data_IF_514821698566
#
_entry.id   IF_514821698566
#
_cell.length_a   1.000
_cell.length_b   1.000
_cell.length_c   1.000
_cell.angle_alpha   90.00
_cell.angle_beta   90.00
_cell.angle_gamma   90.00
#
_symmetry.space_group_name_H-M   'P 1'
#
loop_
_entity.id
_entity.type
_entity.pdbx_description
1 polymer ?
#
# COMPACT_ATOMS: atom_id res chain seq x y z
N UNK A 1 5.76 -46.36 8.41
CA UNK A 1 5.53 -45.88 6.58
C UNK A 1 4.53 -44.70 7.09
N UNK A 2 3.40 -44.15 7.39
CA UNK A 2 2.26 -43.58 7.29
C UNK A 2 2.63 -42.55 8.02
N UNK A 3 3.34 -42.41 9.04
CA UNK A 3 3.68 -41.14 9.89
C UNK A 3 5.12 -40.64 9.17
N UNK A 4 5.86 -40.47 8.32
CA UNK A 4 6.75 -39.98 7.20
C UNK A 4 6.40 -39.67 6.64
N UNK A 5 5.10 -40.20 5.69
CA UNK A 5 4.35 -40.13 4.10
C UNK A 5 3.73 -38.82 4.77
N UNK A 6 3.10 -38.50 5.67
CA UNK A 6 2.42 -37.05 6.53
C UNK A 6 3.78 -36.05 6.44
N UNK A 7 4.63 -36.52 7.19
CA UNK A 7 5.17 -35.43 7.29
C UNK A 7 6.17 -34.80 6.05
N UNK A 8 6.15 -35.41 5.11
CA UNK A 8 6.85 -35.22 3.47
C UNK A 8 5.50 -34.08 3.17
N UNK A 9 4.57 -34.80 3.17
CA UNK A 9 3.53 -33.67 2.87
C UNK A 9 3.16 -32.46 3.41
N UNK A 10 3.32 -32.43 4.49
CA UNK A 10 3.27 -31.15 5.49
C UNK A 10 4.29 -30.23 5.26
N UNK A 11 5.88 -30.89 5.13
CA UNK A 11 6.74 -30.04 4.53
C UNK A 11 7.02 -29.33 3.29
N UNK A 12 6.04 -30.11 2.21
CA UNK A 12 6.03 -29.67 0.85
C UNK A 12 5.00 -28.55 0.44
N UNK A 13 3.97 -28.62 1.13
CA UNK A 13 2.81 -27.69 1.44
C UNK A 13 3.47 -26.24 1.85
N UNK A 14 3.95 -26.66 2.87
CA UNK A 14 4.90 -25.03 3.33
C UNK A 14 6.09 -24.35 2.63
N UNK A 15 6.44 -24.99 2.00
CA UNK A 15 7.52 -24.66 0.79
C UNK A 15 6.74 -23.64 -0.16
N UNK A 16 5.68 -24.67 -0.79
CA UNK A 16 4.83 -24.05 -1.97
C UNK A 16 3.72 -22.57 -1.52
N UNK A 17 3.78 -22.37 -0.56
CA UNK A 17 3.41 -21.26 0.36
C UNK A 17 4.16 -20.32 0.36
N UNK A 18 5.58 -20.56 0.64
CA UNK A 18 6.68 -19.76 1.13
C UNK A 18 6.91 -18.97 -0.42
N UNK A 19 6.77 -19.75 -1.15
CA UNK A 19 7.21 -19.50 -2.33
C UNK A 19 6.46 -18.43 -3.57
N UNK A 20 4.88 -19.13 -3.06
CA UNK A 20 3.64 -18.09 -3.70
C UNK A 20 3.61 -16.71 -3.15
N UNK A 21 3.52 -16.83 -1.98
CA UNK A 21 4.32 -15.42 -0.84
C UNK A 21 4.94 -14.72 -1.70
N UNK A 22 6.43 -14.83 -1.60
CA UNK A 22 7.46 -14.37 -2.47
C UNK A 22 7.43 -13.93 -4.03
N UNK A 23 6.56 -14.48 -4.62
CA UNK A 23 6.08 -14.31 -6.31
C UNK A 23 4.90 -13.30 -6.06
N UNK A 24 4.16 -13.17 -4.86
CA UNK A 24 3.09 -11.70 -5.01
C UNK A 24 3.98 -10.77 -4.47
N UNK A 25 5.00 -10.94 -3.31
CA UNK A 25 5.75 -9.46 -2.95
C UNK A 25 6.59 -9.11 -4.51
N UNK A 26 7.24 -9.75 -5.20
CA UNK A 26 7.87 -9.66 -6.14
C UNK A 26 6.90 -8.77 -7.64
N UNK A 27 6.05 -9.58 -7.60
CA UNK A 27 4.88 -8.60 -8.68
C UNK A 27 4.65 -7.42 -8.06
N UNK A 28 4.42 -7.29 -6.83
CA UNK A 28 3.90 -5.91 -6.12
C UNK A 28 5.26 -5.02 -6.18
N UNK A 29 6.31 -4.77 -6.12
CA UNK A 29 7.91 -4.39 -5.94
C UNK A 29 7.84 -4.17 -7.48
N UNK A 30 8.05 -5.17 -8.37
CA UNK A 30 7.80 -4.85 -9.85
C UNK A 30 6.95 -3.80 -10.37
N UNK A 31 5.69 -4.13 -9.88
CA UNK A 31 4.98 -2.63 -10.35
C UNK A 31 4.90 -1.67 -9.74
N UNK A 32 5.68 -1.59 -8.75
CA UNK A 32 6.25 -0.19 -7.94
C UNK A 32 7.34 0.51 -8.49
N UNK A 33 7.86 -0.35 -8.92
CA UNK A 33 9.51 0.01 -9.77
C UNK A 33 8.97 0.71 -11.20
N UNK A 34 7.81 0.28 -11.64
CA UNK A 34 7.33 0.48 -13.53
C UNK A 34 6.52 1.81 -13.50
N UNK A 35 6.07 1.51 -12.26
CA UNK A 35 4.75 2.55 -12.10
C UNK A 35 5.30 4.14 -11.60
N UNK A 36 6.78 4.62 -11.06
CA UNK A 36 7.68 5.47 -10.42
C UNK A 36 8.72 5.76 -11.95
N UNK A 37 8.85 4.40 -12.68
CA UNK A 37 9.64 4.97 -13.67
C UNK A 37 11.24 4.48 -13.52
N UNK A 38 12.25 4.98 -14.27
CA UNK A 38 13.41 4.90 -13.85
C UNK A 38 13.71 5.91 -12.65
N UNK A 39 13.32 6.00 -11.66
CA UNK A 39 13.05 7.00 -10.93
C UNK A 39 14.09 5.87 -9.47
N UNK A 40 14.76 6.89 -8.39
CA UNK A 40 15.18 5.66 -7.33
C UNK A 40 13.82 5.53 -6.23
N UNK A 41 13.78 4.22 -6.61
CA UNK A 41 12.41 3.64 -5.16
C UNK A 41 13.42 2.93 -4.43
N UNK A 42 13.52 3.18 -2.52
CA UNK A 42 14.47 2.43 -1.84
C UNK A 42 12.65 2.13 -1.38
N UNK A 43 12.77 0.67 -1.43
CA UNK A 43 11.87 -0.03 -0.76
C UNK A 43 11.97 -0.14 1.33
N UNK A 44 11.42 0.21 1.91
CA UNK A 44 11.45 0.76 3.62
C UNK A 44 10.71 -1.08 3.90
N UNK A 45 9.53 -1.08 3.87
CA UNK A 45 9.07 -2.42 4.20
C UNK A 45 7.99 -3.14 3.15
N UNK A 46 7.86 -4.64 2.78
CA UNK A 46 6.81 -4.73 2.33
C UNK A 46 6.19 -6.24 3.32
N UNK A 47 4.75 -6.37 3.28
CA UNK A 47 3.70 -6.82 4.17
C UNK A 47 4.49 -8.13 3.63
N UNK A 48 3.73 -9.33 4.41
CA UNK A 48 3.08 -10.34 3.91
C UNK A 48 2.15 -10.41 3.22
N UNK A 49 1.51 -11.38 2.40
CA UNK A 49 0.24 -11.25 1.36
C UNK A 49 -0.49 -11.74 2.92
N UNK A 50 -2.08 -10.71 2.50
CA UNK A 50 -3.09 -10.98 3.05
C UNK A 50 -4.09 -11.30 2.35
N UNK A 51 -5.09 -11.75 3.27
CA UNK A 51 -6.63 -11.92 2.57
C UNK A 51 -6.56 -10.35 2.04
N UNK A 52 -7.66 -10.33 1.09
CA UNK A 52 -8.69 -9.71 0.67
C UNK A 52 -9.92 -10.15 0.15
N UNK A 53 -11.60 -8.79 0.63
CA UNK A 53 -12.45 -9.44 0.64
C UNK A 53 -13.40 -8.18 -0.67
N UNK A 54 -14.18 -8.47 -1.15
CA UNK A 54 -14.59 -7.71 -2.26
C UNK A 54 -13.78 -7.03 -2.85
N UNK A 55 -14.12 -5.44 -3.12
CA UNK A 55 -13.70 -4.99 -4.00
C UNK A 55 -12.15 -3.83 -3.56
N UNK A 56 -12.74 -3.79 -2.06
CA UNK A 56 -12.36 -2.54 -1.67
C UNK A 56 -12.10 -2.65 0.28
N UNK A 57 -12.09 -3.91 0.38
CA UNK A 57 -12.08 -4.38 2.26
C UNK A 57 -10.86 -4.31 2.47
N UNK A 58 -10.77 -3.22 3.66
CA UNK A 58 -9.15 -3.37 5.05
C UNK A 58 -10.02 -3.67 5.99
N UNK A 59 -9.34 -4.03 6.55
CA UNK A 59 -9.63 -4.39 8.23
C UNK A 59 -9.84 -3.43 9.03
N UNK A 60 -10.09 -3.52 10.12
CA UNK A 60 -10.64 -2.24 10.90
C UNK A 60 -9.50 -1.29 11.41
N UNK A 61 -7.97 -2.34 11.43
CA UNK A 61 -6.95 -2.09 12.08
C UNK A 61 -6.65 -1.35 10.92
N UNK A 62 -6.24 -1.71 9.80
CA UNK A 62 -5.29 -1.14 8.41
C UNK A 62 -6.36 0.15 8.24
N UNK A 63 -7.55 0.20 8.08
CA UNK A 63 -8.25 1.75 7.96
C UNK A 63 -8.09 2.43 9.21
N UNK A 64 -7.66 2.21 10.43
CA UNK A 64 -7.55 3.28 11.55
C UNK A 64 -5.87 3.44 11.28
N UNK A 65 -4.90 2.77 10.66
CA UNK A 65 -3.62 3.01 10.59
C UNK A 65 -3.42 3.92 9.57
N UNK A 66 -4.39 3.83 8.56
CA UNK A 66 -4.60 4.65 7.05
C UNK A 66 -4.92 6.24 7.32
N UNK A 67 -5.74 5.99 8.17
CA UNK A 67 -6.57 7.48 8.92
C UNK A 67 -5.74 8.31 9.88
N UNK A 68 -5.10 7.58 10.08
CA UNK A 68 -3.89 8.06 11.57
C UNK A 68 -2.68 8.46 11.07
N UNK A 69 -2.47 8.19 9.83
CA UNK A 69 -1.46 8.72 8.91
C UNK A 69 -1.70 9.95 8.02
N UNK A 70 -2.76 10.30 7.31
CA UNK A 70 -3.71 11.07 6.69
C UNK A 70 -3.77 12.19 7.81
N UNK A 71 -4.25 11.99 9.06
CA UNK A 71 -4.33 12.84 9.54
C UNK A 71 -2.91 13.61 10.19
N UNK A 72 -1.93 12.96 10.19
CA UNK A 72 -0.37 13.14 10.73
C UNK A 72 0.12 14.46 8.83
N UNK A 73 -0.43 13.56 8.24
CA UNK A 73 -0.03 14.43 7.04
C UNK A 73 -0.61 15.54 7.02
N UNK A 74 -1.98 15.79 7.22
CA UNK A 74 -2.67 17.01 7.61
C UNK A 74 -2.14 17.69 8.66
N UNK A 75 -1.64 17.44 9.84
CA UNK A 75 -0.56 17.90 10.13
C UNK A 75 0.37 18.59 9.85
N UNK A 76 0.87 18.17 9.75
CA UNK A 76 2.39 18.69 8.58
C UNK A 76 1.98 19.91 7.65
N UNK A 77 1.18 19.73 7.06
CA UNK A 77 0.79 21.06 5.96
C UNK A 77 0.16 21.63 6.88
N UNK A 78 -1.19 21.61 7.93
CA UNK A 78 -1.68 22.66 8.79
C UNK A 78 -0.22 23.82 9.19
N UNK A 79 0.57 22.50 9.63
CA UNK A 79 1.75 23.64 10.55
C UNK A 79 2.69 24.58 9.73
N UNK A 80 2.79 24.01 8.73
CA UNK A 80 4.01 24.81 7.58
C UNK A 80 2.82 25.46 6.88
N UNK A 81 1.81 25.77 6.91
CA UNK A 81 0.92 26.62 6.40
C UNK A 81 0.16 27.62 7.34
N UNK A 82 1.13 27.73 8.70
CA UNK A 82 0.19 28.51 10.01
C UNK A 82 -1.93 28.15 9.46
N UNK A 83 -2.14 26.73 10.04
CA UNK A 83 -3.63 26.71 9.29
C UNK A 83 -4.35 27.35 8.42
N UNK A 84 -3.06 27.06 7.18
CA UNK A 84 -3.55 27.56 5.58
C UNK A 84 -3.58 29.28 5.72
N UNK A 85 -3.15 29.69 6.85
CA UNK A 85 -3.29 31.41 6.65
C UNK A 85 -2.08 32.06 6.20
N UNK A 86 -1.10 31.29 5.54
CA UNK A 86 0.27 31.42 4.79
C UNK A 86 -0.04 30.48 3.62
N UNK A 87 0.10 30.51 2.49
CA UNK A 87 0.54 30.01 1.19
C UNK A 87 2.19 30.78 0.46
N UNK A 88 3.25 29.72 0.54
CA UNK A 88 3.81 29.95 -0.04
C UNK A 88 4.43 29.13 -1.16
N UNK A 89 4.26 29.35 -2.26
CA UNK A 89 4.57 29.19 -3.92
C UNK A 89 5.65 28.31 -3.62
N UNK A 90 6.72 28.68 -2.82
CA UNK A 90 7.91 28.21 -3.39
C UNK A 90 8.44 27.01 -2.40
N UNK A 91 7.12 27.02 -1.35
CA UNK A 91 8.02 25.79 -0.35
C UNK A 91 6.60 24.70 -0.96
N UNK A 92 7.65 24.04 -2.42
CA UNK A 92 7.79 22.82 -3.20
C UNK A 92 7.23 21.76 -2.53
N UNK A 93 7.70 21.25 -1.51
CA UNK A 93 7.37 20.01 -0.75
C UNK A 93 5.68 20.20 0.21
N UNK A 94 5.94 21.14 0.47
CA UNK A 94 4.34 21.36 1.05
C UNK A 94 3.12 20.98 0.38
N UNK A 95 3.61 21.60 -1.22
CA UNK A 95 2.40 21.90 -2.57
C UNK A 95 2.54 20.23 -2.57
N UNK A 96 3.74 19.18 -2.59
CA UNK A 96 3.57 18.40 -3.07
C UNK A 96 2.77 17.19 -2.38
N UNK A 97 2.89 17.41 -0.94
CA UNK A 97 2.69 16.47 0.03
C UNK A 97 0.94 16.78 0.37
N UNK A 98 1.02 18.32 -0.04
CA UNK A 98 -1.15 18.43 -0.77
C UNK A 98 -1.41 17.84 -1.26
N UNK A 99 -0.86 18.12 -2.25
CA UNK A 99 -1.32 17.32 -4.09
C UNK A 99 -1.34 15.78 -3.79
N UNK A 100 -0.32 15.28 -3.16
CA UNK A 100 -0.32 13.79 -2.49
C UNK A 100 -1.54 13.08 -1.77
N UNK A 101 -1.75 13.94 -0.59
CA UNK A 101 -2.76 14.01 -0.03
C UNK A 101 -4.54 14.24 -0.46
N UNK A 102 -4.62 15.11 -1.61
CA UNK A 102 -5.56 15.45 -2.36
C UNK A 102 -5.95 13.64 -3.35
N UNK A 103 -5.27 13.80 -3.98
CA UNK A 103 -5.33 12.08 -4.34
C UNK A 103 -5.85 10.71 -3.78
N UNK A 104 -4.73 10.98 -3.04
CA UNK A 104 -5.05 10.01 -1.71
C UNK A 104 -6.61 9.92 -1.13
N UNK A 105 -7.04 10.97 -0.95
CA UNK A 105 -8.51 10.84 -0.45
C UNK A 105 -9.57 10.62 -1.33
N UNK A 106 -9.32 10.40 -2.37
CA UNK A 106 -10.10 9.54 -3.26
C UNK A 106 -10.45 7.77 -3.05
N UNK A 107 -9.29 7.59 -2.74
CA UNK A 107 -8.95 5.77 -1.85
C UNK A 107 -9.79 5.96 -0.70
N UNK A 108 -9.37 7.19 0.04
CA UNK A 108 -9.47 6.72 1.11
C UNK A 108 -10.83 6.72 1.32
N UNK A 109 -11.78 7.95 0.52
CA UNK A 109 -12.94 7.75 0.51
C UNK A 109 -14.23 6.48 0.14
N UNK A 110 -13.22 5.90 -0.84
CA UNK A 110 -13.55 4.34 -1.54
C UNK A 110 -14.29 3.70 -0.62
N UNK A 111 -12.39 3.45 0.21
CA UNK A 111 -12.19 2.50 1.21
C UNK A 111 -13.17 2.64 2.60
N UNK A 112 -13.38 3.84 3.09
CA UNK A 112 -14.54 4.05 4.31
C UNK A 112 -16.19 3.67 3.51
N UNK A 113 -16.39 4.12 2.64
CA UNK A 113 -17.91 4.21 1.93
C UNK A 113 -18.44 2.51 1.96
N UNK A 114 -17.16 1.89 0.92
CA UNK A 114 -17.43 0.07 0.17
C UNK A 114 -16.57 -0.90 1.42
N UNK A 115 -16.46 -0.90 2.54
CA UNK A 115 -16.18 -1.57 3.73
C UNK A 115 -16.66 -2.53 4.83
N UNK A 116 -18.11 -1.43 4.91
CA UNK A 116 -18.59 -2.54 6.00
C UNK A 116 -19.06 -4.00 5.90
N UNK A 117 -18.81 -4.23 4.65
CA UNK A 117 -19.27 -5.63 4.85
C UNK A 117 -18.26 -6.50 4.07
N UNK A 118 -17.79 -7.10 4.80
CA UNK A 118 -16.41 -8.22 3.95
C UNK A 118 -16.58 -8.75 2.96
N UNK A 119 -17.57 -9.05 2.22
CA UNK A 119 -17.84 -9.58 1.23
C UNK A 119 -17.41 -11.10 1.05
N UNK A 120 -17.46 -11.74 0.05
CA UNK A 120 -16.41 -12.92 -0.62
C UNK A 120 -15.15 -12.74 -0.47
N UNK A 121 -14.12 -13.65 -0.44
CA UNK A 121 -12.79 -13.37 -1.20
C UNK A 121 -12.40 -13.25 -2.49
N UNK A 122 -11.60 -12.44 -2.59
CA UNK A 122 -11.23 -12.08 -3.69
C UNK A 122 -10.42 -11.98 -4.15
N UNK A 123 -8.82 -12.24 -3.39
CA UNK A 123 -7.86 -12.69 -3.55
C UNK A 123 -6.81 -12.16 -2.71
N UNK A 124 -5.89 -11.30 -2.65
CA UNK A 124 -4.96 -11.16 -1.76
C UNK A 124 -4.31 -9.93 -1.90
N UNK A 125 -3.58 -8.81 -1.01
CA UNK A 125 -3.20 -7.72 -0.62
C UNK A 125 -2.19 -7.85 -0.25
N UNK A 126 -0.62 -6.86 -1.10
CA UNK A 126 0.18 -6.63 0.05
C UNK A 126 0.94 -5.04 -0.31
N UNK A 127 1.13 -4.93 1.42
CA UNK A 127 1.88 -3.43 1.33
C UNK A 127 3.15 -2.67 1.54
N UNK A 128 3.54 -2.12 0.71
CA UNK A 128 4.68 -1.80 0.33
C UNK A 128 5.25 -0.17 0.85
N UNK A 129 5.79 -0.05 1.74
CA UNK A 129 6.48 1.48 2.43
C UNK A 129 7.67 1.68 1.81
N UNK A 130 7.39 2.79 1.08
CA UNK A 130 9.14 3.18 0.29
C UNK A 130 9.21 4.65 0.24
N UNK A 131 10.30 5.14 0.06
CA UNK A 131 10.94 6.47 0.08
C UNK A 131 11.13 6.48 -1.90
N UNK A 132 10.69 7.90 -1.99
CA UNK A 132 10.93 7.46 -3.84
C UNK A 132 11.22 9.57 -4.23
N UNK A 133 11.42 9.49 -5.18
CA UNK A 133 11.89 10.82 -5.86
C UNK A 133 10.02 11.18 -6.65
N UNK A 134 9.71 12.35 -6.91
CA UNK A 134 8.89 12.32 -7.70
C UNK A 134 9.76 13.13 -9.11
N UNK A 135 8.33 13.44 -10.12
CA UNK A 135 8.68 14.06 -11.34
C UNK A 135 9.73 15.36 -11.26
N UNK A 136 9.70 16.42 -10.17
CA UNK A 136 10.12 17.76 -9.93
C UNK A 136 11.77 16.77 -8.70
N UNK A 137 11.91 15.46 -8.68
CA UNK A 137 13.27 15.16 -8.00
C UNK A 137 12.89 15.53 -6.43
N UNK A 138 11.71 15.71 -6.25
CA UNK A 138 11.31 15.80 -4.61
C UNK A 138 11.56 14.74 -3.98
N UNK A 139 12.19 14.45 -2.62
CA UNK A 139 11.95 13.40 -1.70
C UNK A 139 10.58 13.25 -1.11
N UNK A 140 10.05 12.06 -1.22
CA UNK A 140 9.12 11.76 -0.36
C UNK A 140 8.75 10.31 -0.55
N UNK A 141 7.58 9.80 0.55
CA UNK A 141 7.47 8.73 1.74
C UNK A 141 5.78 8.35 1.51
N UNK A 142 5.39 7.32 1.19
CA UNK A 142 4.14 6.64 0.80
C UNK A 142 4.04 5.24 1.44
N UNK A 143 3.06 4.78 1.45
CA UNK A 143 2.66 3.32 1.31
C UNK A 143 1.57 3.42 0.11
N UNK A 144 2.18 1.99 0.07
CA UNK A 144 1.07 1.81 -1.28
C UNK A 144 0.36 0.41 -1.37
N UNK A 145 -0.70 0.18 -1.50
CA UNK A 145 -1.31 -1.29 -1.28
C UNK A 145 -1.60 -1.69 -2.84
N UNK A 146 -1.06 -3.10 -2.87
CA UNK A 146 -1.23 -4.08 -4.10
C UNK A 146 -2.87 -5.19 -3.86
N UNK A 147 -3.55 -5.00 -4.93
CA UNK A 147 -4.66 -5.82 -4.39
C UNK A 147 -4.16 -7.13 -5.76
N UNK A 148 -4.12 -8.32 -5.36
CA UNK A 148 -4.18 -9.26 -6.87
C UNK A 148 -5.40 -10.21 -6.29
N UNK A 149 -5.58 -10.97 -7.86
CA UNK A 149 -6.50 -11.62 -8.14
C UNK A 149 -6.29 -12.72 -6.96
N UNK A 150 -6.76 -13.80 -6.96
CA UNK A 150 -7.19 -15.35 -5.77
C UNK A 150 -6.03 -15.93 -6.26
N UNK A 151 -5.43 -15.93 -7.86
CA UNK A 151 -4.24 -17.02 -7.88
C UNK A 151 -2.77 -15.87 -7.44
N UNK A 152 -3.28 -14.64 -7.59
CA UNK A 152 -2.01 -13.99 -6.94
C UNK A 152 -1.20 -13.58 -8.33
N UNK A 153 -1.55 -13.52 -9.47
CA UNK A 153 -0.49 -13.48 -10.79
C UNK A 153 -0.92 -11.99 -11.48
N UNK A 154 -1.97 -10.87 -10.60
CA UNK A 154 -2.36 -9.66 -11.48
C UNK A 154 -2.50 -8.94 -10.35
N UNK A 155 -2.15 -7.65 -10.50
CA UNK A 155 -2.69 -6.55 -9.19
C UNK A 155 -4.00 -5.98 -10.58
N UNK A 156 -4.86 -5.87 -9.59
CA UNK A 156 -5.92 -5.52 -10.42
C UNK A 156 -6.22 -4.26 -9.92
N UNK A 157 -5.76 -3.99 -8.72
CA UNK A 157 -5.93 -2.48 -7.92
C UNK A 157 -4.67 -2.00 -7.10
N UNK A 158 -4.78 -0.44 -7.05
CA UNK A 158 -3.40 -0.05 -6.25
C UNK A 158 -4.22 0.86 -5.29
N UNK A 159 -3.62 1.18 -4.18
CA UNK A 159 -4.04 2.50 -3.66
C UNK A 159 -2.74 2.90 -2.82
N UNK A 160 -2.12 4.36 -2.72
CA UNK A 160 -1.32 4.75 -2.86
C UNK A 160 -1.79 6.35 -1.33
N UNK A 161 -1.06 6.06 -0.12
CA UNK A 161 -1.30 6.51 0.76
C UNK A 161 0.04 7.81 1.31
N UNK A 162 0.13 9.07 1.53
CA UNK A 162 1.39 9.67 1.20
C UNK A 162 1.73 9.24 3.28
N UNK A 163 3.12 9.42 3.12
CA UNK A 163 3.43 8.83 4.94
C UNK A 163 4.07 10.67 5.35
N UNK A 164 3.85 11.28 6.48
CA UNK A 164 5.07 12.33 6.78
C UNK A 164 6.28 12.30 6.99
#
# INVERSE_FOLDING_TARGET
MKKIVLAVAVLLSLAACTEKSEQMKELAQMSLRQSLGNGQVKIIGISEPDSTFGTNYMRPDEKKAIIANMNRVTDVIMKRTKNMSVFNPEDSYTIALAERQMRANNDLRSMLYDSDTKGEWSGWKVKIDFEAKDGHNLDYRAERWFFLDKEGNVIFKTMEFPLP
#
